data_IF_476601423426
#
_entry.id   IF_476601423426
#
_cell.length_a   1.000
_cell.length_b   1.000
_cell.length_c   1.000
_cell.angle_alpha   90.00
_cell.angle_beta   90.00
_cell.angle_gamma   90.00
#
_symmetry.space_group_name_H-M   'P 1'
#
loop_
_entity.id
_entity.type
_entity.pdbx_description
1 polymer ?
#
# COMPACT_ATOMS: atom_id res chain seq x y z
N UNK A 1 9.50 -0.63 23.80
CA UNK A 1 8.77 -0.69 21.83
C UNK A 1 9.47 -1.92 21.44
N UNK A 2 8.80 -2.46 20.56
CA UNK A 2 9.25 -3.82 20.03
C UNK A 2 9.14 -3.54 18.56
N UNK A 3 10.00 -3.81 17.78
CA UNK A 3 10.14 -3.61 16.56
C UNK A 3 10.66 -4.99 15.89
N UNK A 4 9.50 -5.12 15.09
CA UNK A 4 9.37 -6.44 13.96
C UNK A 4 10.46 -5.95 12.35
N UNK A 5 11.46 -6.81 12.20
CA UNK A 5 12.27 -6.12 10.68
C UNK A 5 11.76 -7.37 9.73
N UNK A 6 11.38 -6.75 9.29
CA UNK A 6 10.99 -7.59 7.79
C UNK A 6 12.22 -7.16 6.78
N UNK A 7 12.08 -8.11 5.43
CA UNK A 7 12.97 -7.48 4.48
C UNK A 7 12.67 -6.23 3.74
N UNK A 8 11.47 -6.12 3.37
CA UNK A 8 10.76 -4.64 2.83
C UNK A 8 9.28 -3.61 3.80
N UNK A 9 9.51 -4.18 5.14
CA UNK A 9 8.76 -3.65 5.90
C UNK A 9 9.09 -3.35 7.05
N UNK A 10 9.05 -2.78 7.93
CA UNK A 10 9.16 -2.59 9.43
C UNK A 10 8.15 -2.54 10.54
N UNK A 11 7.65 -3.14 11.31
CA UNK A 11 6.33 -3.21 11.44
C UNK A 11 7.21 -2.65 13.51
N UNK A 12 6.70 -1.31 14.22
CA UNK A 12 6.87 -0.81 15.32
C UNK A 12 5.62 -0.67 15.99
N UNK A 13 5.71 -1.57 17.18
CA UNK A 13 4.79 -0.76 17.99
C UNK A 13 5.16 0.55 19.23
N UNK A 14 4.44 1.31 18.95
CA UNK A 14 4.80 2.38 19.74
C UNK A 14 3.88 2.45 20.62
N UNK A 15 2.68 2.03 21.11
CA UNK A 15 2.58 1.53 21.92
C UNK A 15 1.51 0.04 22.05
N UNK A 16 0.88 -0.12 23.36
CA UNK A 16 -0.10 -1.98 22.89
C UNK A 16 -0.89 -1.11 21.76
N UNK A 17 -0.99 -0.23 21.68
CA UNK A 17 -3.30 0.26 21.01
C UNK A 17 -1.98 0.65 19.49
N UNK A 18 -1.75 0.73 19.10
CA UNK A 18 -0.61 1.83 17.69
C UNK A 18 0.19 1.07 17.30
N UNK A 19 0.60 0.34 16.34
CA UNK A 19 1.42 0.05 15.07
C UNK A 19 1.80 0.90 13.89
N UNK A 20 3.00 0.81 14.02
CA UNK A 20 3.63 1.83 12.94
C UNK A 20 4.12 0.86 12.06
N UNK A 21 3.37 0.71 10.43
CA UNK A 21 3.85 -0.26 9.45
C UNK A 21 4.89 0.85 8.45
N UNK A 22 6.02 0.83 8.40
CA UNK A 22 6.78 1.61 7.62
C UNK A 22 7.33 0.74 5.80
N UNK A 23 6.95 1.16 4.55
CA UNK A 23 7.52 0.31 3.88
C UNK A 23 8.78 0.96 3.94
N UNK A 24 9.41 -0.31 3.18
CA UNK A 24 11.17 0.45 3.72
C UNK A 24 12.09 -0.27 2.44
N UNK A 25 11.59 0.26 0.83
CA UNK A 25 12.31 -0.20 -0.04
C UNK A 25 12.42 1.39 -0.88
N UNK A 26 12.92 2.91 -0.29
CA UNK A 26 13.19 4.20 -0.19
C UNK A 26 14.11 4.43 -1.94
N UNK A 27 15.26 3.09 -2.09
CA UNK A 27 15.76 2.61 -3.64
C UNK A 27 15.17 2.90 -4.67
N UNK A 28 13.85 2.70 -4.51
CA UNK A 28 13.09 1.98 -5.51
C UNK A 28 11.86 2.51 -5.33
N UNK A 29 11.54 3.81 -4.37
CA UNK A 29 10.76 4.56 -3.94
C UNK A 29 9.52 4.22 -3.26
N UNK A 30 10.14 2.84 -2.63
CA UNK A 30 9.00 2.35 -1.56
C UNK A 30 8.27 1.68 -2.39
N UNK A 31 8.43 1.07 -4.25
CA UNK A 31 7.43 0.01 -4.94
C UNK A 31 7.34 -1.14 -4.09
N UNK A 32 6.27 -1.40 -4.21
CA UNK A 32 5.91 -2.59 -3.78
C UNK A 32 5.92 -3.85 -4.42
N UNK A 33 7.02 -5.19 -4.18
CA UNK A 33 7.33 -6.53 -5.02
C UNK A 33 6.61 -7.99 -4.30
N UNK A 34 6.79 -8.54 -4.78
CA UNK A 34 6.25 -9.81 -4.33
C UNK A 34 6.74 -10.49 -2.87
N UNK A 35 7.46 -9.79 -2.47
CA UNK A 35 7.94 -9.95 -0.59
C UNK A 35 7.20 -9.11 0.21
N UNK A 36 7.10 -7.38 -0.30
CA UNK A 36 6.66 -7.01 0.33
C UNK A 36 5.38 -7.09 0.15
N UNK A 37 4.63 -7.32 -0.72
CA UNK A 37 2.71 -7.76 -0.73
C UNK A 37 2.63 -8.95 0.43
N UNK A 38 3.80 -9.59 0.53
CA UNK A 38 3.26 -11.23 1.41
C UNK A 38 3.44 -10.54 2.30
N UNK A 39 4.68 -9.89 3.20
CA UNK A 39 4.70 -9.41 3.61
C UNK A 39 3.42 -8.49 4.99
N UNK A 40 2.81 -7.62 3.97
CA UNK A 40 1.88 -6.81 4.42
C UNK A 40 0.81 -7.59 4.22
N UNK A 41 0.47 -8.64 3.66
CA UNK A 41 -0.78 -9.77 3.55
C UNK A 41 -0.61 -10.55 5.08
N UNK A 42 0.64 -10.76 5.07
CA UNK A 42 0.79 -12.29 6.41
C UNK A 42 0.82 -10.84 7.69
N UNK A 43 1.36 -9.88 8.14
CA UNK A 43 1.17 -8.77 8.77
C UNK A 43 -0.24 -8.66 8.94
N UNK A 44 -1.48 -8.10 8.25
CA UNK A 44 -2.45 -7.92 8.28
C UNK A 44 -3.18 -9.40 8.95
N UNK A 45 -3.00 -10.46 8.40
CA UNK A 45 -4.22 -11.69 8.56
C UNK A 45 -3.71 -11.87 10.13
N UNK A 46 -2.78 -11.66 10.76
CA UNK A 46 -2.63 -11.93 12.10
C UNK A 46 -3.59 -10.51 13.12
N UNK A 47 -4.07 -9.55 12.25
CA UNK A 47 -5.10 -8.97 13.27
C UNK A 47 -6.58 -9.97 12.76
N UNK A 48 -6.60 -10.10 11.86
CA UNK A 48 -8.08 -11.32 11.90
C UNK A 48 -8.46 -12.19 12.92
N UNK A 49 -7.54 -12.89 13.30
CA UNK A 49 -7.43 -14.29 14.20
C UNK A 49 -7.60 -13.88 15.81
N UNK A 50 -7.25 -12.03 16.06
CA UNK A 50 -7.28 -11.68 17.48
C UNK A 50 -6.54 -11.01 18.71
N UNK A 51 -5.59 -10.45 17.95
CA UNK A 51 -4.88 -9.32 18.33
C UNK A 51 -5.99 -8.45 19.25
N UNK A 52 -5.91 -8.23 20.60
CA UNK A 52 -7.39 -7.68 20.75
C UNK A 52 -6.62 -6.30 21.58
N UNK A 53 -5.27 -5.67 21.32
CA UNK A 53 -5.07 -4.71 21.87
C UNK A 53 -4.43 -3.58 20.93
N UNK A 54 -4.10 -4.02 19.68
CA UNK A 54 -4.17 -2.52 18.34
C UNK A 54 -5.40 -1.72 18.19
N UNK A 55 -5.51 -0.84 17.85
CA UNK A 55 -6.47 -0.28 17.85
C UNK A 55 -6.37 0.42 16.90
N UNK A 56 -4.99 1.07 15.89
CA UNK A 56 -5.01 1.07 14.92
C UNK A 56 -3.49 1.15 14.08
N UNK A 57 -3.58 1.02 12.82
CA UNK A 57 -2.58 0.90 12.03
C UNK A 57 -2.22 1.65 11.30
N UNK A 58 -0.94 2.93 11.63
CA UNK A 58 -0.34 3.91 10.61
C UNK A 58 0.62 3.24 9.47
N UNK A 59 0.01 3.21 8.39
CA UNK A 59 1.08 2.92 7.25
C UNK A 59 1.92 4.07 6.37
N UNK A 60 3.22 3.79 6.53
CA UNK A 60 3.67 5.42 5.96
C UNK A 60 5.15 4.58 5.06
N UNK A 61 5.75 5.17 4.06
CA UNK A 61 6.84 4.99 3.03
C UNK A 61 7.80 5.29 3.93
N UNK A 62 9.02 4.66 4.12
CA UNK A 62 10.34 5.45 4.40
C UNK A 62 11.00 6.60 3.78
N UNK A 63 11.67 7.01 4.08
CA UNK A 63 12.07 8.43 3.92
C UNK A 63 11.23 9.69 3.39
N UNK A 64 11.71 10.60 2.83
CA UNK A 64 10.80 11.76 2.34
C UNK A 64 10.44 11.89 1.02
N UNK A 65 10.63 11.02 -0.09
CA UNK A 65 10.59 11.30 -1.68
C UNK A 65 9.39 10.32 -2.04
N UNK A 66 9.00 9.39 -1.52
CA UNK A 66 7.71 8.65 -1.67
C UNK A 66 6.94 7.64 -0.60
N UNK A 67 5.75 7.27 -0.76
CA UNK A 67 4.86 6.95 0.36
C UNK A 67 4.90 5.68 -0.42
N UNK A 68 4.78 5.25 -1.99
CA UNK A 68 4.90 4.35 -2.15
C UNK A 68 4.79 4.46 -3.65
N UNK A 69 5.31 4.08 -5.07
CA UNK A 69 5.07 4.20 -6.65
C UNK A 69 4.52 3.43 -7.02
N UNK A 70 4.12 2.68 -6.46
CA UNK A 70 3.63 1.05 -7.01
C UNK A 70 4.10 0.01 -6.85
N UNK A 71 3.72 -1.00 -8.22
CA UNK A 71 4.17 -2.30 -7.86
C UNK A 71 5.39 -1.87 -8.37
N UNK A 72 6.66 -3.05 -8.66
CA UNK A 72 7.99 -2.98 -8.86
C UNK A 72 7.91 -3.46 -10.35
N UNK A 73 8.04 -2.57 -11.25
CA UNK A 73 7.97 -2.62 -13.10
C UNK A 73 9.07 -4.03 -13.09
N UNK A 74 10.36 -3.54 -12.46
CA UNK A 74 11.54 -4.14 -12.62
C UNK A 74 11.23 -5.81 -12.37
N UNK A 75 10.68 -6.36 -11.51
CA UNK A 75 10.48 -7.51 -11.07
C UNK A 75 9.74 -8.08 -12.21
N UNK A 76 8.38 -6.99 -12.61
CA UNK A 76 7.20 -7.62 -13.40
C UNK A 76 7.86 -7.99 -14.82
N UNK A 77 9.09 -7.13 -14.96
CA UNK A 77 9.49 -7.23 -16.67
C UNK A 77 10.51 -8.87 -16.54
N UNK A 78 10.76 -9.16 -15.79
CA UNK A 78 11.26 -10.47 -15.81
C UNK A 78 10.29 -11.57 -15.78
N UNK A 79 8.93 -11.96 -15.86
CA UNK A 79 7.71 -12.35 -15.36
C UNK A 79 7.35 -13.16 -16.59
N UNK A 80 7.48 -14.48 -16.47
CA UNK A 80 6.47 -15.29 -17.77
C UNK A 80 5.02 -15.15 -16.97
N UNK A 81 4.03 -15.10 -18.26
CA UNK A 81 2.39 -14.47 -17.57
C UNK A 81 2.31 -15.71 -16.33
N UNK A 82 2.85 -16.95 -16.05
CA UNK A 82 1.98 -17.32 -15.17
C UNK A 82 2.72 -17.32 -13.78
N UNK A 83 3.77 -16.43 -13.59
CA UNK A 83 4.43 -15.54 -13.21
C UNK A 83 3.74 -14.60 -12.47
N UNK A 84 2.73 -13.52 -13.55
CA UNK A 84 2.54 -12.85 -13.57
C UNK A 84 1.31 -13.07 -12.86
N UNK A 85 0.71 -14.07 -13.30
CA UNK A 85 -0.38 -14.36 -12.32
C UNK A 85 -1.05 -14.43 -11.27
N UNK A 86 0.51 -15.24 -10.58
CA UNK A 86 0.99 -15.55 -9.22
C UNK A 86 0.80 -14.77 -8.70
N UNK A 87 1.95 -13.44 -8.73
CA UNK A 87 2.01 -12.36 -8.22
C UNK A 87 0.66 -11.53 -8.38
N UNK A 88 -0.15 -10.60 -9.19
CA UNK A 88 -1.19 -10.41 -9.11
C UNK A 88 -2.43 -11.41 -8.30
N UNK A 89 -2.33 -11.89 -8.36
CA UNK A 89 -2.79 -12.94 -6.86
C UNK A 89 -2.79 -12.66 -5.68
N UNK A 90 -1.21 -12.28 -5.33
CA UNK A 90 -0.89 -12.10 -4.11
C UNK A 90 -1.06 -10.54 -4.02
N UNK A 91 -1.29 -9.93 -5.20
CA UNK A 91 -1.43 -8.26 -4.99
C UNK A 91 -2.98 -8.20 -4.58
N UNK A 92 -3.95 -8.63 -5.00
CA UNK A 92 -5.29 -9.10 -4.59
C UNK A 92 -5.73 -9.05 -3.32
N UNK A 93 -4.28 -10.11 -2.80
CA UNK A 93 -4.66 -10.60 -1.50
C UNK A 93 -3.87 -9.24 -0.55
N UNK A 94 -2.93 -8.77 -0.93
CA UNK A 94 -2.87 -7.50 0.38
C UNK A 94 -3.83 -6.69 0.23
N UNK A 95 -4.22 -6.32 -0.95
CA UNK A 95 -5.28 -4.80 -1.13
C UNK A 95 -6.82 -5.73 -0.24
N UNK A 96 -7.34 -6.93 -0.41
CA UNK A 96 -7.95 -6.62 0.34
C UNK A 96 -7.90 -7.22 1.91
N UNK A 97 -6.60 -7.58 2.09
CA UNK A 97 -6.11 -7.32 3.24
C UNK A 97 -5.82 -6.03 4.20
N UNK A 98 -5.70 -5.31 3.80
CA UNK A 98 -5.89 -3.90 3.59
C UNK A 98 -7.09 -3.54 3.70
N UNK A 99 -7.98 -3.51 2.61
CA UNK A 99 -9.84 -3.10 3.14
C UNK A 99 -10.40 -4.13 3.91
N UNK A 100 -9.94 -4.88 4.24
CA UNK A 100 -10.97 -6.00 5.01
C UNK A 100 -10.37 -6.04 7.06
N UNK A 101 -9.41 -5.37 6.83
CA UNK A 101 -8.71 -5.50 8.08
C UNK A 101 -9.68 -4.74 9.37
N UNK A 102 -9.72 -5.39 10.41
CA UNK A 102 -10.82 -5.67 11.49
C UNK A 102 -10.31 -4.07 12.08
N UNK A 103 -9.23 -3.63 12.20
CA UNK A 103 -8.98 -2.30 13.01
C UNK A 103 -7.94 -1.12 12.06
N UNK A 104 -8.48 0.12 12.30
CA UNK A 104 -8.42 1.01 11.34
C UNK A 104 -6.74 1.12 10.37
N UNK A 105 -7.12 1.68 9.49
CA UNK A 105 -5.63 1.44 9.30
C UNK A 105 -5.49 2.82 8.50
N UNK A 106 -4.97 3.72 8.79
CA UNK A 106 -4.33 5.50 8.18
C UNK A 106 -3.24 5.17 7.91
N UNK A 107 -3.29 6.00 6.44
CA UNK A 107 -2.19 6.36 5.61
C UNK A 107 -1.30 7.95 6.11
N UNK A 108 -0.06 7.38 6.68
CA UNK A 108 0.74 8.64 6.78
C UNK A 108 1.40 8.96 5.47
N UNK A 109 0.99 9.47 4.53
CA UNK A 109 1.35 9.95 3.04
C UNK A 109 2.62 11.30 3.30
N UNK A 110 3.57 10.57 3.25
CA UNK A 110 4.98 11.58 3.28
C UNK A 110 5.38 11.67 2.39
N UNK A 111 5.11 11.32 0.78
CA UNK A 111 5.91 11.88 -0.36
C UNK A 111 4.70 11.31 -1.70
N UNK A 112 5.62 10.59 -2.75
CA UNK A 112 4.66 10.66 -3.99
C UNK A 112 4.04 9.44 -3.38
N UNK A 113 2.68 9.12 -4.06
CA UNK A 113 2.04 7.93 -3.75
C UNK A 113 1.41 7.68 -5.40
N UNK A 114 1.78 7.00 -6.17
CA UNK A 114 1.43 6.60 -7.81
C UNK A 114 0.93 5.25 -7.80
N UNK A 115 0.45 5.04 -8.57
CA UNK A 115 -0.34 3.98 -9.36
C UNK A 115 -0.63 3.15 -8.14
N UNK A 116 -0.46 1.72 -7.94
CA UNK A 116 -0.56 1.17 -6.93
C UNK A 116 -0.69 1.57 -4.98
N UNK A 117 0.57 2.35 -5.24
CA UNK A 117 0.46 3.20 -3.99
C UNK A 117 -0.32 4.70 -3.99
N UNK A 118 -0.87 4.98 -4.47
CA UNK A 118 -2.30 5.65 -4.92
C UNK A 118 -3.90 4.57 -4.57
N UNK A 119 -3.73 3.61 -5.11
CA UNK A 119 -4.65 2.62 -4.75
C UNK A 119 -4.36 1.92 -3.48
N UNK A 120 -3.54 1.56 -2.47
CA UNK A 120 -3.48 1.72 -1.61
C UNK A 120 -4.00 2.91 -0.55
N UNK A 121 -3.57 4.42 -0.76
CA UNK A 121 -3.76 5.39 -0.02
C UNK A 121 -6.04 4.90 0.07
N UNK A 122 -5.95 5.20 -1.46
CA UNK A 122 -7.68 4.77 -1.63
C UNK A 122 -8.15 4.01 -1.24
N UNK A 123 -7.78 3.09 -0.36
CA UNK A 123 -8.28 1.36 -0.17
C UNK A 123 -8.60 1.48 1.63
N UNK A 124 -7.39 2.59 2.07
CA UNK A 124 -6.76 2.49 3.97
C UNK A 124 -8.30 3.40 4.01
N UNK A 125 -8.80 3.53 5.34
CA UNK A 125 -9.95 3.81 5.94
C UNK A 125 -9.68 5.56 5.86
N UNK A 126 -8.73 6.01 5.96
CA UNK A 126 -8.30 7.59 5.73
C UNK A 126 -6.95 7.84 5.89
N UNK A 127 -6.55 8.88 5.15
CA UNK A 127 -5.44 9.47 4.67
C UNK A 127 -5.24 10.64 5.36
N UNK A 128 -3.54 11.04 5.91
CA UNK A 128 -3.26 12.33 5.95
C UNK A 128 -1.86 12.21 5.07
N UNK A 129 -2.23 13.60 4.50
CA UNK A 129 -0.84 13.34 3.85
C UNK A 129 0.14 15.04 3.95
N UNK A 130 1.21 14.69 3.84
CA UNK A 130 2.07 15.99 3.77
C UNK A 130 1.91 16.66 2.50
N UNK A 131 2.46 18.11 2.54
CA UNK A 131 2.08 19.32 2.08
C UNK A 131 2.71 19.29 0.71
N UNK A 132 3.16 18.42 0.45
CA UNK A 132 4.33 18.27 -0.74
C UNK A 132 3.93 17.08 -1.23
N UNK A 133 3.42 16.11 -1.18
CA UNK A 133 2.44 14.64 -1.27
C UNK A 133 1.82 15.03 -2.79
N UNK A 134 1.93 13.99 -3.77
CA UNK A 134 1.94 13.77 -4.97
C UNK A 134 1.16 12.55 -5.22
N UNK A 135 -0.40 12.46 -5.92
CA UNK A 135 -1.19 11.29 -6.57
C UNK A 135 -1.42 11.24 -7.76
N UNK A 136 -1.23 10.17 -8.04
CA UNK A 136 -1.53 9.77 -9.55
C UNK A 136 -2.00 8.70 -9.88
N UNK A 137 -2.98 8.22 -10.56
CA UNK A 137 -3.17 6.62 -11.17
C UNK A 137 -2.00 6.25 -12.42
N UNK A 138 -0.71 6.21 -12.05
CA UNK A 138 -0.19 6.06 -13.59
C UNK A 138 0.04 5.22 -14.65
N UNK A 139 -0.85 4.04 -14.17
CA UNK A 139 -0.84 3.10 -15.02
C UNK A 139 -1.57 3.05 -16.66
N UNK A 140 -2.45 4.26 -17.12
CA UNK A 140 -2.42 4.56 -18.37
C UNK A 140 -1.56 5.11 -19.46
N UNK A 141 -0.36 5.53 -18.17
CA UNK A 141 0.89 5.78 -19.03
C UNK A 141 1.59 4.87 -19.35
N UNK A 142 1.51 3.40 -18.95
CA UNK A 142 1.84 2.06 -19.22
C UNK A 142 0.94 1.23 -20.35
N UNK A 143 -0.71 1.84 -20.58
CA UNK A 143 -1.42 1.58 -21.89
C UNK A 143 -1.97 0.38 -20.84
N UNK A 144 -2.06 0.48 -19.66
CA UNK A 144 -3.10 -0.58 -18.59
C UNK A 144 -3.99 0.13 -17.73
N UNK A 145 -4.70 -0.45 -16.96
CA UNK A 145 -5.59 0.07 -15.90
C UNK A 145 -5.48 -0.01 -14.79
N UNK A 146 -5.65 0.88 -13.75
CA UNK A 146 -5.64 0.47 -12.19
C UNK A 146 -5.98 -0.91 -11.70
N UNK A 147 -4.95 -2.02 -11.08
CA UNK A 147 -5.26 -3.62 -11.74
C UNK A 147 -5.45 -3.95 -9.60
N UNK A 148 -5.48 -2.95 -9.18
CA UNK A 148 -5.60 -3.27 -7.40
C UNK A 148 -6.50 -2.49 -6.63
N UNK A 149 -7.65 -2.19 -7.20
CA UNK A 149 -8.92 -1.44 -6.97
C UNK A 149 -9.46 -0.08 -7.18
N UNK A 150 -8.33 0.60 -7.83
CA UNK A 150 -8.04 2.41 -7.43
C UNK A 150 -9.32 2.32 -8.77
N UNK A 151 -9.87 1.70 -9.73
CA UNK A 151 -10.99 2.23 -10.53
C UNK A 151 -12.00 2.02 -9.60
N UNK A 152 -11.81 1.26 -8.47
CA UNK A 152 -13.30 1.30 -7.66
C UNK A 152 -13.47 2.45 -6.29
N UNK A 153 -11.91 2.50 -5.43
CA UNK A 153 -11.64 3.15 -4.46
C UNK A 153 -11.45 4.64 -4.53
N UNK A 154 -11.00 4.36 -5.77
CA UNK A 154 -10.50 6.61 -5.77
C UNK A 154 -11.69 6.89 -6.17
N UNK A 155 -12.54 6.63 -7.19
CA UNK A 155 -14.35 7.61 -7.39
C UNK A 155 -14.51 7.50 -6.02
N UNK A 156 -14.63 6.87 -4.95
CA UNK A 156 -15.40 6.58 -3.97
C UNK A 156 -14.96 7.70 -2.86
N UNK A 157 -13.69 7.65 -2.57
CA UNK A 157 -13.02 8.39 -1.82
C UNK A 157 -13.16 10.06 -2.28
N UNK A 158 -12.72 10.88 -3.54
CA UNK A 158 -12.62 11.89 -4.11
C UNK A 158 -13.39 12.34 -4.69
N UNK A 159 -14.55 11.41 -5.48
CA UNK A 159 -15.70 11.98 -6.13
C UNK A 159 -15.43 11.52 -7.89
N UNK A 160 -16.28 11.41 -8.55
CA UNK A 160 -15.20 10.72 -10.34
C UNK A 160 -14.93 11.67 -10.70
N UNK A 161 -15.49 13.13 -10.83
CA UNK A 161 -14.33 13.84 -11.52
C UNK A 161 -12.93 13.98 -11.24
N UNK A 162 -12.91 14.00 -9.61
CA UNK A 162 -11.10 14.00 -9.56
C UNK A 162 -10.62 12.91 -9.69
N UNK A 163 -10.83 11.75 -9.77
CA UNK A 163 -10.83 10.05 -9.72
C UNK A 163 -10.35 10.25 -11.62
N UNK A 164 -11.56 10.60 -12.41
CA UNK A 164 -10.98 10.95 -13.88
C UNK A 164 -9.74 12.14 -13.99
N UNK A 165 -9.23 12.62 -13.55
CA UNK A 165 -8.09 13.90 -13.82
C UNK A 165 -7.13 12.98 -13.37
N UNK A 166 -7.00 12.17 -12.28
CA UNK A 166 -5.97 11.49 -11.91
C UNK A 166 -5.46 9.96 -12.69
N UNK A 167 -6.26 9.49 -13.22
CA UNK A 167 -6.68 8.07 -14.15
C UNK A 167 -6.58 8.76 -15.40
#
# INVERSE_FOLDING_TARGET
MTITDHETISINYIDDEIILCTLKRPEVSNAFNSIMAKEIYTFLEDFSIGNKKTRIIILTGHGKKAFCAGGDLKERNKMTTEEWFIQHKLYERMMRAIKDCPIPIIAAVNGAAYGGGCEIVSAVDFAYAAKHSLFAQTETKLGIIPGAGGTQNLPRAIGEKRALELI
#
